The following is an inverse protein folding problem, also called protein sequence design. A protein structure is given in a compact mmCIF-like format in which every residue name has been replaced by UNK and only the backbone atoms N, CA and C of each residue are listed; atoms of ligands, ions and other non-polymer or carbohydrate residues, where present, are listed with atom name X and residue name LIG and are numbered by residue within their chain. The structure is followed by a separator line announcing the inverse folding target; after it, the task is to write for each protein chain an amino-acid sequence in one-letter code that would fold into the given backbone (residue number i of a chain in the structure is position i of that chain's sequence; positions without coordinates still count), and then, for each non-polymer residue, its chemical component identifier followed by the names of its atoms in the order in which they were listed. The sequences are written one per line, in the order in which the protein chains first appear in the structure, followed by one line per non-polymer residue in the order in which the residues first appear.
data_IF_590913654759
#
_entry.id   IF_590913654759
#
_cell.length_a   1.000
_cell.length_b   1.000
_cell.length_c   1.000
_cell.angle_alpha   90.00
_cell.angle_beta   90.00
_cell.angle_gamma   90.00
#
_symmetry.space_group_name_H-M   'P 1'
#
loop_
_entity.id
_entity.type
_entity.pdbx_description
1 polymer ?
#
# COMPACT_ATOMS: atom_id res chain seq x y z
N UNK A 1 -15.11 5.03 4.61
CA UNK A 1 -15.12 6.20 5.73
C UNK A 1 -14.45 5.59 7.25
N UNK A 2 -13.52 5.79 7.92
CA UNK A 2 -13.08 5.82 9.39
C UNK A 2 -14.03 5.42 10.19
N UNK A 3 -14.72 4.56 10.93
CA UNK A 3 -16.08 4.90 11.79
C UNK A 3 -15.32 5.60 13.21
N UNK A 4 -13.92 4.60 13.61
CA UNK A 4 -13.05 4.97 14.61
C UNK A 4 -13.29 6.40 14.68
N UNK A 5 -12.35 6.54 13.80
CA UNK A 5 -11.68 8.12 13.79
C UNK A 5 -12.95 9.29 13.92
N UNK A 6 -14.21 8.78 13.07
CA UNK A 6 -14.97 9.69 13.04
C UNK A 6 -16.04 10.03 14.34
N UNK A 7 -15.75 8.87 15.16
CA UNK A 7 -16.70 8.67 16.47
C UNK A 7 -15.36 9.57 17.42
N UNK A 8 -14.25 9.10 17.41
CA UNK A 8 -13.26 9.45 18.20
C UNK A 8 -13.32 11.27 18.39
N UNK A 9 -13.83 11.67 17.30
CA UNK A 9 -13.76 12.92 16.88
C UNK A 9 -15.20 13.81 17.69
N UNK A 10 -15.83 13.01 17.05
CA UNK A 10 -17.10 13.46 18.00
C UNK A 10 -17.33 13.39 19.16
N UNK A 11 -17.26 12.37 19.55
CA UNK A 11 -16.72 12.27 21.40
C UNK A 11 -16.65 12.92 22.35
N UNK A 12 -15.40 13.44 21.52
CA UNK A 12 -14.85 15.15 22.47
C UNK A 12 -15.64 16.05 22.42
N UNK A 13 -16.12 16.36 21.10
CA UNK A 13 -16.82 17.88 20.70
C UNK A 13 -18.12 17.89 20.90
N UNK A 14 -19.08 16.66 20.85
CA UNK A 14 -20.30 16.67 21.16
C UNK A 14 -20.81 16.17 21.90
N UNK A 15 -20.22 14.74 22.43
CA UNK A 15 -20.78 14.10 23.44
C UNK A 15 -21.43 12.85 22.38
N UNK A 16 -21.55 11.87 23.27
CA UNK A 16 -22.50 10.15 23.56
C UNK A 16 -23.25 10.04 22.28
N UNK A 17 -24.63 10.94 22.88
CA UNK A 17 -26.04 10.92 22.25
C UNK A 17 -25.54 11.61 20.56
N UNK A 18 -25.30 12.91 20.51
CA UNK A 18 -24.99 13.67 18.99
C UNK A 18 -23.87 12.38 18.10
N UNK A 19 -22.90 11.94 18.59
CA UNK A 19 -22.26 11.37 17.92
C UNK A 19 -22.67 10.04 17.45
N UNK A 20 -23.60 9.36 18.14
CA UNK A 20 -24.55 8.09 17.94
C UNK A 20 -25.52 8.64 17.14
N UNK A 21 -26.26 9.53 16.95
CA UNK A 21 -27.05 9.94 15.95
C UNK A 21 -26.55 10.01 14.36
N UNK A 22 -25.32 10.47 14.72
CA UNK A 22 -24.66 10.39 13.25
C UNK A 22 -23.55 9.72 12.64
N UNK A 23 -23.29 8.63 13.30
CA UNK A 23 -23.02 7.16 13.02
C UNK A 23 -23.98 6.99 12.51
N UNK A 24 -25.01 6.36 13.16
CA UNK A 24 -26.01 5.69 12.43
C UNK A 24 -26.74 6.27 11.11
N UNK A 25 -26.57 8.07 11.35
CA UNK A 25 -26.97 8.25 9.54
C UNK A 25 -26.30 7.97 8.60
N UNK A 26 -24.59 8.02 8.94
CA UNK A 26 -23.55 7.92 7.91
C UNK A 26 -23.43 6.48 7.57
N UNK A 27 -23.95 5.37 8.73
CA UNK A 27 -23.96 4.26 8.67
C UNK A 27 -25.09 3.62 7.33
N UNK A 28 -26.68 4.18 7.93
CA UNK A 28 -27.58 4.16 7.02
C UNK A 28 -26.65 4.33 5.55
N UNK A 29 -26.29 5.37 5.29
CA UNK A 29 -25.93 6.23 3.87
C UNK A 29 -24.72 5.25 3.42
N UNK A 30 -24.62 4.57 3.84
CA UNK A 30 -22.74 3.89 3.07
C UNK A 30 -23.38 2.30 2.92
N UNK A 31 -23.84 1.93 4.31
CA UNK A 31 -24.26 0.16 4.40
C UNK A 31 -25.97 -0.13 3.60
N UNK A 32 -26.80 0.80 3.59
CA UNK A 32 -27.94 0.85 3.17
C UNK A 32 -28.33 0.06 4.15
N UNK A 33 -28.18 -0.61 5.65
CA UNK A 33 -28.61 -0.88 6.71
C UNK A 33 -30.14 -0.23 7.29
N UNK A 34 -30.92 -0.99 7.48
CA UNK A 34 -32.38 -0.36 8.53
C UNK A 34 -31.69 0.38 9.99
N UNK A 35 -32.06 0.88 10.24
CA UNK A 35 -32.11 2.09 11.73
C UNK A 35 -31.66 1.05 12.75
N UNK A 36 -32.73 -0.14 12.75
CA UNK A 36 -32.38 -1.08 14.25
C UNK A 36 -31.32 -1.50 14.20
N UNK A 37 -30.86 -2.28 12.88
CA UNK A 37 -29.25 -2.24 12.70
C UNK A 37 -27.80 -1.47 12.82
N UNK A 38 -28.45 -0.15 12.08
CA UNK A 38 -27.34 0.58 12.06
C UNK A 38 -26.85 1.25 13.39
N UNK A 39 -27.93 1.37 14.10
CA UNK A 39 -28.04 1.74 15.99
C UNK A 39 -27.15 0.59 16.75
N UNK A 40 -27.67 -0.69 16.36
CA UNK A 40 -26.66 -1.34 16.75
C UNK A 40 -25.21 -1.33 17.14
N UNK A 41 -24.99 -1.43 15.65
CA UNK A 41 -23.42 -0.64 15.27
C UNK A 41 -22.62 0.62 15.39
N UNK A 42 -23.56 1.26 15.68
CA UNK A 42 -23.11 2.91 16.56
C UNK A 42 -22.66 2.66 17.60
N UNK A 43 -23.30 1.98 18.16
CA UNK A 43 -23.02 1.65 20.09
C UNK A 43 -21.82 0.65 20.13
N UNK A 44 -22.06 -0.40 19.17
CA UNK A 44 -20.74 -1.61 18.98
C UNK A 44 -19.29 -0.44 18.66
N UNK A 45 -19.33 0.63 18.08
CA UNK A 45 -18.37 1.63 17.56
C UNK A 45 -18.21 2.39 18.44
N UNK A 46 -18.84 3.05 19.22
CA UNK A 46 -18.53 3.86 20.36
C UNK A 46 -18.07 3.56 21.32
N UNK A 47 -18.22 2.01 21.89
CA UNK A 47 -17.75 0.94 23.05
C UNK A 47 -16.63 0.79 22.67
N UNK A 48 -15.99 0.36 21.20
CA UNK A 48 -15.03 0.12 20.62
C UNK A 48 -14.03 1.03 21.06
N UNK A 49 -14.06 2.55 20.51
CA UNK A 49 -13.44 3.76 20.70
C UNK A 49 -13.24 3.83 22.47
N UNK A 50 -14.34 3.90 23.12
CA UNK A 50 -14.13 3.86 24.35
C UNK A 50 -12.71 2.67 25.12
N UNK A 51 -12.78 1.80 24.43
CA UNK A 51 -11.73 0.65 25.01
C UNK A 51 -10.77 0.90 24.55
N UNK A 52 -10.75 1.12 23.28
CA UNK A 52 -8.93 1.26 22.43
C UNK A 52 -8.45 2.22 23.36
N UNK A 53 -9.01 3.31 23.91
CA UNK A 53 -8.41 4.72 24.63
C UNK A 53 -8.94 4.49 25.89
N UNK A 54 -9.31 3.52 26.46
CA UNK A 54 -9.50 3.17 28.06
C UNK A 54 -8.13 3.29 28.82
N UNK A 55 -7.33 2.69 28.30
CA UNK A 55 -5.83 2.55 28.55
C UNK A 55 -4.50 3.20 27.68
N UNK A 56 -3.92 3.98 28.15
CA UNK A 56 -2.90 3.90 27.28
C UNK A 56 -1.05 3.72 28.45
N UNK A 57 -0.66 2.94 27.79
CA UNK A 57 1.04 3.05 27.70
C UNK A 57 1.60 3.77 27.22
N UNK A 58 3.40 3.75 27.23
CA UNK A 58 4.54 4.18 26.21
C UNK A 58 4.44 2.92 25.10
N UNK A 59 3.52 2.18 24.81
CA UNK A 59 4.30 1.31 24.20
C UNK A 59 2.83 1.15 22.87
N UNK A 60 1.64 1.62 23.72
CA UNK A 60 0.26 1.58 22.72
C UNK A 60 0.36 2.92 22.16
N UNK A 61 1.52 3.88 22.61
CA UNK A 61 0.89 5.42 22.19
C UNK A 61 2.43 5.56 20.71
N UNK A 62 2.36 7.18 20.34
CA UNK A 62 3.22 7.03 19.47
C UNK A 62 3.42 8.30 19.40
N UNK A 63 4.35 9.09 18.47
CA UNK A 63 4.61 10.68 18.78
C UNK A 63 3.73 11.34 17.30
N UNK A 64 3.04 12.23 17.85
CA UNK A 64 2.51 13.25 16.48
C UNK A 64 2.81 14.07 16.38
N UNK A 65 3.17 14.27 15.04
CA UNK A 65 4.18 15.41 14.43
C UNK A 65 2.90 16.61 14.11
N UNK A 66 1.45 16.48 14.36
CA UNK A 66 0.47 16.83 14.07
C UNK A 66 0.53 17.72 12.51
N UNK A 67 1.06 16.75 11.68
CA UNK A 67 1.50 17.07 10.13
C UNK A 67 0.59 15.92 9.07
N UNK A 68 -0.56 16.14 7.98
CA UNK A 68 -1.08 15.14 7.58
C UNK A 68 -0.02 14.72 6.05
N UNK A 69 -0.50 13.57 5.71
CA UNK A 69 0.24 12.76 5.12
C UNK A 69 0.23 13.87 3.75
N UNK A 70 -0.79 14.31 3.22
CA UNK A 70 -1.65 15.19 2.10
C UNK A 70 -1.15 16.70 1.98
N UNK A 71 -1.05 17.07 3.51
CA UNK A 71 -0.13 18.34 3.78
C UNK A 71 1.36 18.59 3.46
N UNK A 72 1.94 17.30 3.99
CA UNK A 72 3.49 17.03 3.43
C UNK A 72 4.04 16.52 2.44
N UNK A 73 2.88 16.08 1.29
CA UNK A 73 3.12 15.73 0.06
C UNK A 73 3.98 14.34 0.15
N UNK A 74 3.38 13.28 0.83
CA UNK A 74 4.19 12.57 0.55
C UNK A 74 3.89 11.36 -0.42
N UNK A 75 4.17 10.58 -1.10
CA UNK A 75 3.51 10.16 -2.46
C UNK A 75 2.95 10.38 -3.38
N UNK A 76 3.58 11.65 -3.39
CA UNK A 76 3.72 13.19 -4.54
C UNK A 76 4.81 13.51 -5.15
N UNK A 77 6.46 12.45 -5.07
CA UNK A 77 7.61 12.54 -5.70
C UNK A 77 8.08 13.82 -5.46
N UNK A 78 7.61 14.79 -3.90
CA UNK A 78 8.15 15.98 -3.78
C UNK A 78 9.02 16.10 -2.79
N UNK A 79 9.24 17.35 -2.64
CA UNK A 79 10.11 17.29 -1.75
C UNK A 79 9.69 16.87 -0.04
N UNK A 80 8.64 16.80 0.11
CA UNK A 80 8.20 16.31 1.59
C UNK A 80 8.12 14.54 1.22
N UNK A 81 8.02 14.27 0.27
CA UNK A 81 8.04 12.84 0.09
C UNK A 81 9.88 12.32 0.16
N UNK A 82 10.98 12.78 -0.69
CA UNK A 82 11.97 12.35 -0.40
C UNK A 82 12.40 12.80 0.59
N UNK A 83 12.03 13.40 1.82
CA UNK A 83 12.26 13.64 3.02
C UNK A 83 11.87 12.87 4.27
N UNK A 84 10.78 12.42 3.50
CA UNK A 84 10.39 11.16 4.83
C UNK A 84 10.92 9.81 3.99
N UNK A 85 11.38 9.84 3.03
CA UNK A 85 11.82 8.41 2.28
C UNK A 85 13.55 8.59 3.20
N UNK A 86 14.18 9.58 2.97
CA UNK A 86 15.25 9.87 3.49
C UNK A 86 15.05 9.90 5.25
N UNK A 87 14.21 9.67 5.53
CA UNK A 87 13.64 9.80 7.61
C UNK A 87 13.76 8.05 7.49
N UNK A 88 13.34 7.18 6.55
CA UNK A 88 12.84 5.76 6.32
C UNK A 88 14.06 5.10 6.50
N UNK A 89 14.93 5.97 5.35
CA UNK A 89 16.52 5.46 5.27
C UNK A 89 17.38 5.70 6.50
N UNK A 90 16.93 6.19 7.59
CA UNK A 90 17.84 6.62 8.36
C UNK A 90 17.76 5.49 9.78
N UNK A 91 16.37 5.71 9.68
CA UNK A 91 15.81 4.36 11.07
C UNK A 91 16.37 2.66 10.59
N UNK A 92 16.11 2.51 9.57
CA UNK A 92 16.36 1.57 8.85
C UNK A 92 18.12 0.70 8.94
N UNK A 93 18.35 0.13 9.96
CA UNK A 93 19.48 -0.35 10.24
C UNK A 93 19.33 -1.62 9.26
N UNK A 94 20.38 -1.56 8.26
CA UNK A 94 20.88 -2.01 7.17
C UNK A 94 21.98 -2.81 7.21
N UNK A 95 22.99 -2.66 7.94
CA UNK A 95 24.20 -2.59 7.58
C UNK A 95 24.56 -4.56 6.51
N UNK A 96 23.53 -5.30 6.62
CA UNK A 96 24.21 -6.44 5.66
C UNK A 96 23.82 -6.37 4.00
N UNK A 97 23.21 -5.27 3.94
CA UNK A 97 22.25 -4.64 2.97
C UNK A 97 23.87 -4.53 1.83
N UNK A 98 23.33 -4.85 0.48
CA UNK A 98 24.63 -4.38 -0.88
C UNK A 98 23.66 -2.72 -1.07
N UNK A 99 22.61 -3.36 -1.31
CA UNK A 99 21.64 -2.26 -1.78
C UNK A 99 20.59 -1.80 -0.73
N UNK A 100 20.51 -0.26 -0.25
CA UNK A 100 19.44 -0.65 0.94
C UNK A 100 18.45 0.82 1.01
N UNK A 101 17.36 0.85 1.50
CA UNK A 101 16.82 1.91 1.09
C UNK A 101 17.40 3.30 1.83
N UNK A 102 18.84 3.36 2.18
CA UNK A 102 19.16 4.54 1.83
C UNK A 102 20.46 4.77 0.88
N UNK A 103 20.50 3.91 -0.42
CA UNK A 103 20.74 3.94 -1.68
C UNK A 103 19.60 4.92 -2.51
N UNK A 104 18.43 4.52 -2.46
CA UNK A 104 17.28 5.18 -2.76
C UNK A 104 17.15 4.64 -4.55
N UNK A 105 17.86 3.23 -4.50
CA UNK A 105 17.64 2.53 -6.02
C UNK A 105 16.44 2.02 -5.86
N UNK A 106 15.93 1.41 -7.46
CA UNK A 106 14.56 1.17 -7.73
C UNK A 106 14.05 -0.64 -6.53
N UNK A 107 15.22 -1.18 -6.28
CA UNK A 107 14.85 -2.65 -5.48
C UNK A 107 16.04 -2.87 -4.47
N UNK A 108 15.77 -3.35 -3.71
CA UNK A 108 17.03 -3.70 -2.21
C UNK A 108 17.64 -4.93 -2.63
N UNK A 109 18.98 -5.35 -2.46
CA UNK A 109 19.72 -6.05 -2.67
C UNK A 109 20.63 -7.06 -1.51
N UNK A 110 20.33 -7.73 -1.30
CA UNK A 110 21.57 -8.99 -0.58
C UNK A 110 21.82 -9.97 -1.26
N UNK A 111 22.99 -10.50 -0.53
CA UNK A 111 23.30 -11.43 -1.51
C UNK A 111 23.36 -12.79 -0.40
N UNK A 112 23.38 -13.91 -1.29
CA UNK A 112 23.58 -15.31 -0.47
C UNK A 112 23.94 -16.31 -1.47
N UNK A 113 24.93 -17.05 -1.07
CA UNK A 113 25.77 -18.19 -1.39
C UNK A 113 25.93 -17.81 -2.92
N UNK A 114 27.01 -17.13 -3.18
CA UNK A 114 27.56 -16.13 -4.44
C UNK A 114 26.93 -15.29 -5.19
N UNK A 115 25.15 -15.67 -4.74
CA UNK A 115 24.57 -14.90 -6.39
C UNK A 115 24.09 -13.73 -5.49
N UNK A 116 23.44 -12.43 -6.02
CA UNK A 116 22.63 -11.09 -5.33
C UNK A 116 21.14 -12.24 -5.65
N UNK A 117 20.39 -11.50 -4.43
CA UNK A 117 19.32 -11.40 -4.07
C UNK A 117 18.40 -10.10 -4.44
N UNK A 118 17.71 -10.10 -5.19
CA UNK A 118 17.30 -8.24 -5.71
C UNK A 118 15.49 -8.55 -4.82
N UNK A 119 15.01 -7.85 -4.46
CA UNK A 119 13.92 -7.44 -3.94
C UNK A 119 13.30 -6.29 -3.99
N UNK A 120 12.10 -5.80 -4.94
CA UNK A 120 11.06 -5.19 -4.77
C UNK A 120 9.89 -5.05 -4.27
N UNK A 121 8.84 -4.09 -3.89
CA UNK A 121 8.08 -4.02 -3.54
C UNK A 121 6.83 -2.32 -4.49
N UNK A 122 5.88 -2.90 -5.14
CA UNK A 122 5.37 -1.98 -5.50
C UNK A 122 4.00 -2.03 -4.99
N UNK A 123 3.13 -0.28 -4.58
CA UNK A 123 1.93 -0.01 -3.95
C UNK A 123 1.37 -0.08 -5.37
N UNK A 124 0.29 -0.20 -5.06
CA UNK A 124 -0.83 -0.24 -6.07
C UNK A 124 -1.40 1.44 -6.17
N UNK A 125 -2.01 1.78 -7.00
CA UNK A 125 -2.52 3.32 -7.12
C UNK A 125 -3.69 3.21 -6.78
N UNK A 126 -4.04 3.83 -5.66
CA UNK A 126 -5.64 3.84 -5.19
C UNK A 126 -6.53 4.33 -6.00
N UNK A 127 -6.46 5.45 -6.84
CA UNK A 127 -7.18 5.73 -8.13
C UNK A 127 -7.47 4.68 -9.42
N UNK A 128 -7.14 3.57 -9.22
CA UNK A 128 -7.64 2.25 -9.80
C UNK A 128 -8.31 1.42 -9.09
N UNK A 129 -8.84 1.62 -7.81
CA UNK A 129 -9.90 1.09 -7.01
C UNK A 129 -10.76 0.30 -7.70
N UNK A 130 -11.18 0.81 -9.15
CA UNK A 130 -12.79 0.36 -9.48
C UNK A 130 -12.25 -0.07 -10.67
N UNK A 131 -10.87 -0.54 -11.23
CA UNK A 131 -10.03 -1.43 -12.15
C UNK A 131 -9.19 -2.40 -11.75
N UNK A 132 -9.69 -3.00 -10.94
CA UNK A 132 -8.35 -4.02 -10.32
C UNK A 132 -7.69 -5.14 -11.24
N UNK A 133 -8.33 -5.35 -12.33
CA UNK A 133 -7.15 -6.10 -12.98
C UNK A 133 -6.48 -5.16 -13.56
N UNK A 134 -6.81 -4.07 -13.73
CA UNK A 134 -5.78 -2.88 -14.18
C UNK A 134 -4.69 -2.94 -13.49
N UNK A 135 -5.20 -2.15 -12.11
CA UNK A 135 -4.38 -2.04 -10.79
C UNK A 135 -3.60 -3.43 -10.69
N UNK A 136 -3.86 -4.88 -10.94
CA UNK A 136 -2.82 -5.77 -10.74
C UNK A 136 -1.52 -5.70 -11.77
N UNK A 137 -2.02 -5.95 -12.80
CA UNK A 137 -1.28 -5.87 -14.14
C UNK A 137 -0.30 -4.56 -14.14
N UNK A 138 -0.48 -3.39 -13.75
CA UNK A 138 0.39 -2.45 -13.45
C UNK A 138 1.40 -2.50 -12.20
N UNK A 139 0.83 -2.99 -11.25
CA UNK A 139 1.54 -2.94 -10.06
C UNK A 139 2.30 -4.09 -10.26
N UNK A 140 2.08 -5.24 -10.70
CA UNK A 140 3.23 -6.16 -11.03
C UNK A 140 3.77 -6.08 -12.28
N UNK A 141 4.01 -5.39 -13.15
CA UNK A 141 5.42 -4.50 -13.85
C UNK A 141 5.27 -3.57 -12.99
N UNK A 142 5.15 -2.71 -12.13
CA UNK A 142 5.98 -1.95 -11.75
C UNK A 142 7.33 -3.29 -10.76
N UNK A 143 6.76 -3.74 -10.36
CA UNK A 143 7.65 -4.45 -9.38
C UNK A 143 8.60 -5.30 -9.97
N UNK A 144 8.21 -5.77 -10.99
CA UNK A 144 8.94 -6.95 -12.06
C UNK A 144 10.24 -5.83 -12.64
N UNK A 145 9.85 -4.63 -13.51
CA UNK A 145 10.70 -4.02 -14.06
C UNK A 145 11.39 -2.66 -12.38
N UNK A 146 11.81 -2.94 -11.89
CA UNK A 146 12.45 -2.79 -10.71
C UNK A 146 13.42 -3.79 -10.16
N UNK A 147 13.30 -5.17 -10.11
CA UNK A 147 13.89 -6.26 -10.49
C UNK A 147 15.04 -6.17 -11.69
N UNK A 148 14.13 -5.64 -12.94
CA UNK A 148 15.10 -6.25 -14.11
C UNK A 148 16.01 -4.75 -14.36
N UNK A 149 15.66 -3.79 -13.99
CA UNK A 149 16.39 -2.78 -14.07
C UNK A 149 17.56 -2.25 -13.09
N UNK A 150 17.84 -3.86 -11.65
CA UNK A 150 18.65 -4.04 -11.44
C UNK A 150 19.57 -4.95 -11.92
N UNK A 151 19.54 -5.52 -12.77
CA UNK A 151 19.86 -6.79 -13.78
C UNK A 151 19.75 -7.59 -13.24
N UNK A 152 18.84 -8.23 -12.54
CA UNK A 152 18.16 -9.46 -11.77
C UNK A 152 16.77 -10.15 -12.80
N UNK A 153 16.99 -11.55 -12.70
CA UNK A 153 15.86 -12.32 -13.14
C UNK A 153 14.98 -12.75 -12.21
N UNK A 154 13.83 -11.99 -13.10
CA UNK A 154 12.66 -12.30 -11.76
C UNK A 154 12.41 -13.60 -11.31
N UNK A 155 12.28 -14.24 -10.28
CA UNK A 155 11.90 -15.62 -10.35
C UNK A 155 10.10 -16.13 -9.34
N UNK A 156 9.96 -15.18 -8.77
CA UNK A 156 8.90 -15.09 -7.81
C UNK A 156 8.37 -13.62 -7.93
N UNK A 157 7.22 -13.47 -7.84
CA UNK A 157 5.88 -12.08 -7.12
C UNK A 157 5.49 -13.11 -5.89
N UNK A 158 5.05 -11.93 -5.06
CA UNK A 158 4.00 -12.43 -3.80
C UNK A 158 2.95 -11.01 -4.32
N UNK A 159 1.94 -11.52 -3.76
CA UNK A 159 0.58 -9.83 -3.26
C UNK A 159 0.08 -9.98 -2.11
N UNK A 160 -0.33 -8.39 -1.77
CA UNK A 160 -0.89 -8.26 -0.31
C UNK A 160 -2.06 -7.41 -1.24
N UNK A 161 -3.06 -7.72 -0.42
CA UNK A 161 -4.63 -6.74 -1.50
C UNK A 161 -5.54 -6.55 0.07
N UNK A 162 -5.95 -5.91 -0.07
CA UNK A 162 -6.72 -5.06 0.98
C UNK A 162 -8.24 -4.70 0.42
N UNK A 163 -9.35 -4.56 0.81
CA UNK A 163 -10.48 -4.49 0.24
C UNK A 163 -11.12 -3.88 1.65
N UNK A 164 -11.68 -2.77 1.60
CA UNK A 164 -12.71 -1.98 3.14
C UNK A 164 -14.27 -2.91 2.82
N UNK A 165 -14.56 -2.51 4.05
CA UNK A 165 -15.80 -3.74 4.49
C UNK A 165 -16.58 -4.32 3.11
N UNK A 166 -17.16 -2.93 2.53
CA UNK A 166 -18.10 -2.91 1.75
C UNK A 166 -17.81 -3.58 0.28
N UNK A 167 -16.81 -3.57 -0.19
CA UNK A 167 -15.92 -4.01 -1.28
C UNK A 167 -16.56 -5.02 -1.72
N UNK A 168 -16.82 -4.78 -3.64
CA UNK A 168 -16.90 -6.10 -3.62
C UNK A 168 -15.34 -6.99 -4.06
N UNK A 169 -16.18 -8.42 -3.41
CA UNK A 169 -15.20 -9.30 -3.32
C UNK A 169 -14.38 -9.64 -4.87
N UNK A 170 -15.23 -9.62 -5.82
CA UNK A 170 -14.94 -9.71 -7.16
C UNK A 170 -13.61 -9.05 -7.62
N UNK A 171 -13.29 -7.99 -7.09
CA UNK A 171 -12.11 -6.83 -6.85
C UNK A 171 -10.67 -7.72 -6.60
N UNK A 172 -10.89 -9.12 -5.87
CA UNK A 172 -9.85 -9.64 -5.39
C UNK A 172 -9.27 -9.97 -6.16
N UNK A 173 -10.44 -11.53 -7.51
CA UNK A 173 -10.47 -11.95 -8.07
C UNK A 173 -9.66 -11.23 -9.29
N UNK A 174 -10.61 -10.23 -9.67
CA UNK A 174 -9.74 -9.27 -10.95
C UNK A 174 -8.32 -9.33 -11.00
N UNK A 175 -8.01 -8.96 -9.39
CA UNK A 175 -6.77 -7.86 -8.97
C UNK A 175 -5.66 -9.42 -9.56
N UNK A 176 -5.66 -10.18 -8.71
CA UNK A 176 -5.09 -11.49 -9.20
C UNK A 176 -4.98 -11.60 -10.68
N UNK A 177 -5.77 -11.76 -11.30
CA UNK A 177 -5.90 -12.31 -12.47
C UNK A 177 -5.12 -11.07 -13.20
N UNK A 178 -5.16 -10.47 -12.95
CA UNK A 178 -4.39 -8.75 -13.36
C UNK A 178 -2.93 -9.17 -13.44
N UNK A 179 -2.24 -9.92 -12.27
CA UNK A 179 -0.87 -9.92 -11.61
C UNK A 179 -1.11 -11.45 -12.68
N UNK A 180 -1.18 -12.29 -12.77
CA UNK A 180 -1.19 -13.56 -13.42
C UNK A 180 -1.48 -13.37 -14.53
N UNK A 181 -1.79 -12.50 -15.45
CA UNK A 181 -1.52 -12.25 -16.72
C UNK A 181 -0.02 -11.73 -17.05
N UNK A 182 0.53 -10.67 -15.86
CA UNK A 182 1.83 -10.70 -16.01
C UNK A 182 2.55 -11.96 -16.22
N UNK A 183 2.05 -12.55 -14.87
CA UNK A 183 3.28 -13.82 -14.48
C UNK A 183 3.08 -14.90 -15.61
N UNK A 184 2.39 -14.87 -16.27
CA UNK A 184 2.31 -15.83 -17.40
C UNK A 184 2.86 -15.52 -18.60
N UNK A 185 2.77 -13.82 -18.88
CA UNK A 185 3.21 -13.45 -20.24
C UNK A 185 4.98 -13.12 -19.84
N UNK A 186 5.55 -14.27 -18.56
CA UNK A 186 6.64 -13.49 -18.05
C UNK A 186 7.59 -15.02 -18.17
N UNK A 187 6.38 -16.11 -17.53
CA UNK A 187 6.95 -17.51 -16.57
C UNK A 187 7.36 -16.95 -15.16
N UNK A 188 7.12 -15.97 -14.80
CA UNK A 188 7.63 -15.72 -13.49
C UNK A 188 6.12 -16.18 -12.50
N UNK A 189 6.45 -17.37 -11.20
CA UNK A 189 5.22 -17.38 -10.35
C UNK A 189 4.93 -16.38 -10.00
N UNK A 190 3.23 -16.57 -9.25
CA UNK A 190 2.98 -15.95 -8.09
C UNK A 190 2.68 -16.72 -7.20
N UNK A 191 3.43 -17.22 -6.03
CA UNK A 191 3.79 -17.92 -5.22
C UNK A 191 3.49 -17.76 -3.98
N UNK A 192 3.05 -16.55 -3.33
CA UNK A 192 2.59 -15.84 -2.29
C UNK A 192 1.64 -14.85 -2.09
N UNK A 193 0.71 -15.26 -0.85
CA UNK A 193 0.03 -13.48 -0.87
C UNK A 193 -0.75 -13.51 0.32
N UNK A 194 -1.31 -12.26 1.09
CA UNK A 194 -1.63 -11.75 1.99
C UNK A 194 -3.38 -11.05 1.38
N UNK A 195 -4.03 -11.29 2.22
CA UNK A 195 -6.09 -10.87 1.84
C UNK A 195 -6.49 -10.40 3.09
N UNK A 196 -6.55 -8.76 3.27
CA UNK A 196 -7.58 -8.34 4.53
C UNK A 196 -8.61 -7.60 4.14
N UNK A 197 -9.11 -7.08 5.22
CA UNK A 197 -9.74 -5.57 5.37
C UNK A 197 -9.60 -4.82 5.80
N UNK A 198 -9.09 -3.45 5.07
CA UNK A 198 -8.85 -1.97 5.18
C UNK A 198 -9.70 -2.00 6.71
N UNK A 199 -9.07 -1.89 7.46
CA UNK A 199 -9.62 -1.50 9.23
C UNK A 199 -10.43 -2.31 9.84
N UNK A 200 -10.34 -3.74 9.21
CA UNK A 200 -11.72 -4.51 9.34
C UNK A 200 -12.70 -4.15 9.11
N UNK A 201 -14.19 -4.18 10.07
CA UNK A 201 -15.41 -3.55 9.82
C UNK A 201 -15.51 -2.46 10.26
N UNK A 202 -14.71 -1.36 10.60
CA UNK A 202 -14.53 -0.70 10.89
C UNK A 202 -14.41 0.97 9.50
N UNK A 203 -13.86 0.16 8.72
CA UNK A 203 -13.29 0.89 7.65
C UNK A 203 -14.48 0.74 6.53
N UNK A 204 -15.57 1.75 6.80
CA UNK A 204 -16.41 1.15 5.72
C UNK A 204 -16.59 1.92 4.16
N UNK A 205 -17.25 1.24 3.18
CA UNK A 205 -16.88 2.22 1.37
C UNK A 205 -16.80 0.92 1.12
N UNK A 206 -15.98 1.26 -0.56
CA UNK A 206 -15.55 0.20 -1.00
C UNK A 206 -13.80 0.33 -1.90
N UNK A 207 -12.92 0.43 -1.10
CA UNK A 207 -11.90 1.38 -1.60
C UNK A 207 -11.06 -0.16 -1.52
N UNK A 208 -10.17 -0.25 -2.61
CA UNK A 208 -9.57 -1.10 -2.31
C UNK A 208 -7.66 -0.88 -2.15
N UNK A 209 -6.49 -1.37 -1.48
CA UNK A 209 -5.45 -0.89 -1.41
C UNK A 209 -4.18 -2.52 -1.47
N UNK A 210 -3.74 -2.33 -1.58
CA UNK A 210 -2.27 -3.27 -1.33
C UNK A 210 -0.74 -3.37 -2.37
N UNK A 211 -0.62 -3.97 -2.41
CA UNK A 211 1.28 -4.13 -2.73
C UNK A 211 1.44 -5.54 -3.89
N UNK A 212 2.51 -5.29 -4.59
CA UNK A 212 2.98 -6.78 -5.74
C UNK A 212 4.08 -6.37 -4.88
N UNK A 213 5.09 -8.14 -4.38
CA UNK A 213 6.44 -7.85 -4.33
C UNK A 213 7.10 -8.86 -5.43
N UNK A 214 8.31 -8.23 -5.82
CA UNK A 214 9.27 -9.40 -6.86
C UNK A 214 10.39 -9.97 -6.08
N UNK A 215 10.81 -11.08 -6.37
CA UNK A 215 12.38 -11.01 -5.93
C UNK A 215 12.84 -11.59 -7.27
N UNK A 216 13.97 -11.39 -7.71
CA UNK A 216 14.88 -11.91 -8.85
C UNK A 216 16.47 -12.23 -8.17
N UNK A 217 17.29 -13.14 -9.15
CA UNK A 217 18.78 -13.34 -8.75
C UNK A 217 19.37 -12.96 -9.73
N UNK A 218 20.28 -12.23 -9.67
CA UNK A 218 21.46 -11.87 -10.42
C UNK A 218 23.12 -12.28 -10.05
N UNK A 219 23.99 -12.64 -11.20
CA UNK A 219 25.25 -12.40 -10.94
C UNK A 219 25.92 -11.55 -10.87
N UNK A 220 25.47 -10.71 -11.61
CA UNK A 220 25.97 -9.11 -11.41
C UNK A 220 24.74 -7.91 -11.31
N UNK A 221 24.63 -6.82 -10.51
CA UNK A 221 24.00 -5.81 -10.16
C UNK A 221 24.24 -4.42 -11.18
N UNK A 222 23.43 -3.65 -11.41
CA UNK A 222 23.38 -2.03 -12.41
C UNK A 222 22.51 -1.35 -11.55
N UNK A 223 23.18 -0.94 -10.12
CA UNK A 223 22.81 0.16 -8.91
C UNK A 223 22.76 1.67 -9.80
N UNK A 224 22.43 2.32 -9.44
CA UNK A 224 21.70 3.91 -9.92
C UNK A 224 23.34 4.59 -9.59
N UNK A 225 23.98 4.46 -8.37
CA UNK A 225 25.15 4.92 -8.02
C UNK A 225 26.39 4.51 -8.90
N UNK A 226 26.22 3.49 -9.84
CA UNK A 226 27.59 3.44 -10.82
C UNK A 226 27.89 4.01 -12.13
N UNK A 227 26.40 4.84 -12.09
CA UNK A 227 26.59 6.11 -13.17
C UNK A 227 27.21 7.43 -13.27
N UNK A 228 28.47 7.44 -14.37
CA UNK A 228 29.47 8.65 -14.68
C UNK A 228 29.56 9.10 -15.45
N UNK A 229 30.47 10.58 -15.64
CA UNK A 229 30.24 11.69 -16.74
C UNK A 229 30.69 10.65 -17.66
N UNK A 230 30.08 10.58 -19.07
CA UNK A 230 30.33 9.93 -20.48
C UNK A 230 29.40 8.96 -21.00
N UNK A 231 28.65 8.49 -19.77
CA UNK A 231 27.48 7.39 -19.92
C UNK A 231 26.66 7.85 -20.85
N UNK A 232 26.09 7.00 -21.49
CA UNK A 232 25.03 7.10 -22.89
C UNK A 232 23.51 6.72 -21.79
N UNK A 233 22.42 7.77 -22.51
CA UNK A 233 21.58 7.61 -21.53
C UNK A 233 20.20 6.78 -23.15
N UNK A 234 20.23 5.29 -22.90
CA UNK A 234 19.34 4.98 -24.30
C UNK A 234 17.88 4.72 -23.55
N UNK A 235 17.10 5.51 -24.39
CA UNK A 235 15.23 5.92 -23.76
C UNK A 235 14.75 4.83 -25.42
N UNK A 236 13.98 3.79 -24.24
CA UNK A 236 13.19 2.79 -25.66
C UNK A 236 12.08 3.49 -24.96
N UNK A 237 10.98 3.03 -26.48
CA UNK A 237 9.79 3.16 -26.53
C UNK A 237 9.12 3.27 -25.12
N UNK A 238 8.55 4.04 -24.06
CA UNK A 238 8.22 3.28 -22.79
C UNK A 238 6.24 3.57 -23.39
N UNK A 239 5.43 2.25 -23.64
CA UNK A 239 4.41 2.09 -23.37
C UNK A 239 4.10 2.27 -21.62
N UNK A 240 3.75 3.73 -21.22
CA UNK A 240 3.75 3.85 -19.68
C UNK A 240 1.94 3.92 -19.30
N UNK A 241 1.36 3.12 -18.67
CA UNK A 241 -0.08 2.44 -18.94
C UNK A 241 -0.45 3.88 -17.56
N UNK A 242 0.33 4.34 -16.74
CA UNK A 242 -0.25 5.05 -15.38
C UNK A 242 -1.75 6.20 -15.81
N UNK A 243 -2.02 6.41 -17.13
CA UNK A 243 -3.18 7.22 -17.33
C UNK A 243 -4.21 6.47 -18.19
N UNK A 244 -4.62 5.62 -18.17
CA UNK A 244 -5.62 4.25 -19.15
C UNK A 244 -6.68 4.65 -18.72
N UNK A 245 -7.48 5.29 -17.61
CA UNK A 245 -8.36 4.86 -16.92
C UNK A 245 -9.81 6.38 -17.08
N UNK A 246 -9.49 7.53 -18.14
CA UNK A 246 -10.17 8.62 -18.61
C UNK A 246 -10.20 7.95 -20.20
N UNK A 247 -11.27 7.43 -20.80
CA UNK A 247 -12.00 7.50 -21.95
C UNK A 247 -12.36 8.79 -21.41
#
# INVERSE_FOLDING_TARGET
MDLEGYARRLLTSVGVKKTTEKLIERIIEIKGWNEEKAKSWAKAVIEEVKNAYSSSNYILDYFKSSIKMGEFGVGSRGRGDFYVHSKIAEISKSEDAIISTRDLDDAGVVRCNGKYIVISVDGIHSRLSEFPFIAGFHVTRAAMRDVYVMGAEPIAVFSDIHIADDGDVSKIFDHIAGICTVCEATGVPLVSGSTLRIGGDMVIGERMTGCVGCVGIADTITPRKNVKEGDILLLTEGAGGGTIATT
#
